data_IF_704737261082
#
_entry.id   IF_704737261082
#
_cell.length_a   1.000
_cell.length_b   1.000
_cell.length_c   1.000
_cell.angle_alpha   90.00
_cell.angle_beta   90.00
_cell.angle_gamma   90.00
#
_symmetry.space_group_name_H-M   'P 1'
#
loop_
_entity.id
_entity.type
_entity.pdbx_description
1 polymer ?
#
# COMPACT_ATOMS: atom_id res chain seq x y z
N UNK A 1 47.03 31.54 -18.43
CA UNK A 1 45.40 31.62 -18.76
C UNK A 1 45.08 30.67 -17.90
N UNK A 2 43.86 31.34 -16.90
CA UNK A 2 43.29 30.84 -15.81
C UNK A 2 41.81 29.50 -16.45
N UNK A 3 42.13 28.47 -16.28
CA UNK A 3 41.18 27.47 -17.09
C UNK A 3 40.14 27.17 -15.65
N UNK A 4 38.99 27.75 -15.87
CA UNK A 4 37.64 27.80 -15.02
C UNK A 4 37.00 26.39 -15.65
N UNK A 5 36.99 25.67 -14.34
CA UNK A 5 36.57 24.37 -14.10
C UNK A 5 35.05 24.83 -13.85
N UNK A 6 34.32 24.84 -14.81
CA UNK A 6 32.72 24.65 -15.52
C UNK A 6 32.17 23.09 -14.15
N UNK A 7 31.51 23.19 -12.94
CA UNK A 7 31.25 22.57 -11.95
C UNK A 7 30.19 22.03 -12.42
N UNK A 8 29.31 20.75 -13.29
CA UNK A 8 28.52 20.52 -13.91
C UNK A 8 27.76 19.39 -12.41
N UNK A 9 26.84 20.08 -11.77
CA UNK A 9 26.19 19.63 -10.77
C UNK A 9 25.10 18.69 -11.24
N UNK A 10 25.83 17.60 -11.08
CA UNK A 10 24.52 15.84 -11.56
C UNK A 10 23.82 16.01 -10.35
N UNK A 11 22.80 16.81 -10.52
CA UNK A 11 21.28 16.46 -9.68
C UNK A 11 20.80 14.81 -9.59
N UNK A 12 21.24 13.99 -8.45
CA UNK A 12 20.60 12.94 -8.22
C UNK A 12 19.07 12.99 -8.48
N UNK A 13 18.36 13.04 -9.17
CA UNK A 13 17.08 12.93 -9.30
C UNK A 13 17.17 10.95 -8.87
N UNK A 14 16.64 10.78 -7.41
CA UNK A 14 15.85 9.22 -6.77
C UNK A 14 15.34 8.57 -7.91
N UNK A 15 15.40 7.70 -8.82
CA UNK A 15 14.11 7.23 -9.61
C UNK A 15 13.83 6.31 -8.88
N UNK A 16 12.41 7.09 -8.19
CA UNK A 16 12.04 5.79 -7.29
C UNK A 16 11.17 5.03 -8.69
N UNK A 17 11.67 3.86 -8.30
CA UNK A 17 11.58 2.33 -9.79
C UNK A 17 9.85 2.01 -9.06
N UNK A 18 9.32 2.26 -9.58
CA UNK A 18 7.80 1.57 -10.01
C UNK A 18 8.16 0.53 -10.81
N UNK A 19 8.54 -0.18 -10.55
CA UNK A 19 8.04 -1.66 -11.00
C UNK A 19 7.71 -2.83 -10.19
N UNK A 20 6.71 -2.76 -9.41
CA UNK A 20 6.17 -3.04 -8.38
C UNK A 20 5.94 -5.05 -8.30
N UNK A 21 5.35 -5.40 -9.68
CA UNK A 21 5.69 -6.49 -10.00
C UNK A 21 5.36 -6.10 -11.73
N UNK A 22 6.35 -7.12 -12.53
CA UNK A 22 6.46 -7.07 -13.69
C UNK A 22 7.13 -8.24 -14.30
N UNK A 23 6.20 -9.54 -13.76
CA UNK A 23 6.79 -11.16 -13.66
C UNK A 23 5.83 -11.48 -15.06
N UNK A 24 6.76 -12.41 -16.02
CA UNK A 24 6.06 -12.31 -17.67
C UNK A 24 5.02 -13.84 -16.97
N UNK A 25 5.22 -14.48 -16.33
CA UNK A 25 4.18 -15.50 -15.53
C UNK A 25 3.37 -15.50 -14.69
N UNK A 26 2.15 -15.99 -14.60
CA UNK A 26 1.00 -15.65 -13.70
C UNK A 26 1.42 -16.45 -12.29
N UNK A 27 2.10 -16.77 -11.64
CA UNK A 27 2.68 -17.71 -11.01
C UNK A 27 3.03 -16.84 -9.56
N UNK A 28 4.73 -16.54 -10.75
CA UNK A 28 5.85 -15.49 -9.93
C UNK A 28 4.73 -13.91 -9.85
N UNK A 29 4.07 -12.99 -10.93
CA UNK A 29 3.59 -12.36 -10.49
C UNK A 29 2.35 -12.54 -9.55
N UNK A 30 1.90 -13.21 -9.33
CA UNK A 30 0.99 -13.67 -7.75
C UNK A 30 1.33 -13.37 -6.77
N UNK A 31 2.77 -14.50 -6.51
CA UNK A 31 3.29 -14.39 -5.70
C UNK A 31 4.39 -13.12 -5.20
N UNK A 32 4.71 -12.01 -6.04
CA UNK A 32 5.17 -10.68 -5.77
C UNK A 32 4.03 -9.58 -5.80
N UNK A 33 2.96 -9.94 -5.83
CA UNK A 33 1.81 -9.16 -5.14
C UNK A 33 1.52 -9.09 -4.16
N UNK A 34 1.19 -10.64 -3.45
CA UNK A 34 1.62 -11.16 -2.28
C UNK A 34 2.39 -10.57 -1.12
N UNK A 35 4.02 -10.50 -1.71
CA UNK A 35 4.95 -9.98 -1.14
C UNK A 35 5.24 -8.30 -1.32
N UNK A 36 4.48 -7.39 -1.94
CA UNK A 36 4.08 -6.21 -2.22
C UNK A 36 3.02 -5.99 -1.29
N UNK A 37 2.00 -6.45 -1.21
CA UNK A 37 1.11 -6.45 0.07
C UNK A 37 1.25 -6.80 1.31
N UNK A 38 1.96 -7.67 1.72
CA UNK A 38 2.85 -7.94 2.70
C UNK A 38 3.90 -6.67 3.60
N UNK A 39 4.39 -6.15 2.34
CA UNK A 39 5.75 -4.94 2.53
C UNK A 39 4.17 -3.49 2.70
N UNK A 40 3.60 -3.27 1.77
CA UNK A 40 2.65 -2.26 2.03
C UNK A 40 1.84 -2.24 3.58
N UNK A 41 0.87 -3.71 4.21
CA UNK A 41 0.69 -3.75 5.43
C UNK A 41 1.60 -3.49 6.17
N UNK A 42 3.06 -3.73 6.14
CA UNK A 42 3.97 -3.33 7.51
C UNK A 42 4.15 -2.03 7.19
N UNK A 43 3.93 -1.46 6.37
CA UNK A 43 4.25 0.25 5.66
C UNK A 43 2.85 1.22 6.41
N UNK A 44 2.18 0.61 6.72
CA UNK A 44 0.67 1.10 6.98
C UNK A 44 0.53 0.95 8.37
N UNK A 45 1.22 -0.13 9.17
CA UNK A 45 1.31 -0.22 10.47
C UNK A 45 2.07 0.54 11.40
N UNK A 46 3.39 0.69 10.50
CA UNK A 46 4.26 1.77 10.90
C UNK A 46 3.57 3.38 10.87
N UNK A 47 3.11 3.35 9.80
CA UNK A 47 2.29 4.68 9.47
C UNK A 47 1.46 5.23 10.57
N UNK A 48 0.39 3.84 10.79
CA UNK A 48 -0.41 4.37 11.92
C UNK A 48 0.16 4.72 13.44
N UNK A 49 1.00 3.67 13.18
CA UNK A 49 1.92 4.26 14.73
C UNK A 49 2.42 5.82 15.34
N UNK A 50 2.97 5.77 13.84
CA UNK A 50 3.15 7.44 13.96
C UNK A 50 1.94 8.18 14.32
N UNK A 51 1.22 7.88 12.80
CA UNK A 51 -0.41 8.97 13.82
C UNK A 51 -1.21 8.94 14.45
N UNK A 52 -0.77 7.54 15.50
CA UNK A 52 -1.34 7.03 16.85
C UNK A 52 -0.82 8.46 18.05
N UNK A 53 0.74 8.22 17.85
CA UNK A 53 1.64 9.12 19.09
C UNK A 53 1.47 10.55 18.88
N UNK A 54 1.11 10.93 17.94
CA UNK A 54 0.93 12.59 17.34
C UNK A 54 -0.74 13.02 18.10
N UNK A 55 -1.12 11.78 18.70
CA UNK A 55 -2.56 12.46 18.83
C UNK A 55 -2.59 12.50 20.72
N UNK A 56 -3.85 13.13 21.01
CA UNK A 56 -3.91 13.06 22.59
C UNK A 56 -5.46 11.80 22.89
N UNK A 57 -5.25 11.22 23.84
CA UNK A 57 -5.95 9.99 24.06
C UNK A 57 -7.36 10.03 23.33
N UNK A 58 -8.15 11.20 23.14
CA UNK A 58 -9.22 10.93 22.75
C UNK A 58 -9.37 11.09 21.14
N UNK A 59 -8.50 11.33 20.57
CA UNK A 59 -7.82 11.35 18.89
C UNK A 59 -7.72 10.16 18.77
N UNK A 60 -6.47 9.52 19.53
CA UNK A 60 -6.59 8.05 19.53
C UNK A 60 -7.09 7.28 19.74
N UNK A 61 -8.41 7.05 20.50
CA UNK A 61 -9.28 6.31 20.44
C UNK A 61 -10.36 6.74 19.41
N UNK A 62 -10.23 7.55 18.42
CA UNK A 62 -10.87 7.58 17.19
C UNK A 62 -10.54 7.38 16.13
N UNK A 63 -8.74 7.15 16.15
CA UNK A 63 -8.13 6.89 14.62
C UNK A 63 -8.51 5.22 14.97
N UNK A 64 -7.87 4.84 16.45
CA UNK A 64 -7.98 3.51 16.44
C UNK A 64 -9.81 2.59 16.05
N UNK A 65 -10.86 3.46 16.20
CA UNK A 65 -11.98 3.47 15.87
C UNK A 65 -11.99 3.57 14.15
N UNK A 66 -11.55 4.24 13.61
CA UNK A 66 -11.35 4.26 12.58
C UNK A 66 -10.61 3.40 12.12
N UNK A 67 -9.75 2.93 12.16
CA UNK A 67 -8.93 1.66 11.57
C UNK A 67 -9.06 0.21 11.70
N UNK A 68 -10.33 -0.29 12.80
CA UNK A 68 -10.99 -1.09 12.84
C UNK A 68 -12.30 -0.88 12.10
N UNK A 69 -12.85 -0.15 11.93
CA UNK A 69 -13.74 0.34 11.60
C UNK A 69 -13.31 -0.31 9.55
N UNK A 70 -11.91 0.57 9.02
CA UNK A 70 -11.57 0.17 7.83
C UNK A 70 -11.06 -1.19 7.68
N UNK A 71 -10.22 -2.21 8.89
CA UNK A 71 -10.38 -3.18 8.28
C UNK A 71 -11.38 -4.50 8.35
N UNK A 72 -12.68 -3.60 8.70
CA UNK A 72 -13.65 -4.63 8.96
C UNK A 72 -14.02 -4.53 7.06
N UNK A 73 -14.38 -3.60 6.59
CA UNK A 73 -14.67 -2.82 5.41
C UNK A 73 -14.10 -3.74 4.34
N UNK A 74 -12.59 -3.76 4.57
CA UNK A 74 -11.84 -4.72 3.53
C UNK A 74 -11.97 -6.10 3.81
N UNK A 75 -11.87 -6.68 5.04
CA UNK A 75 -12.94 -7.74 5.05
C UNK A 75 -13.89 -7.98 4.30
N UNK A 76 -15.06 -7.44 4.55
CA UNK A 76 -16.44 -8.01 4.06
C UNK A 76 -15.97 -7.41 2.21
N UNK A 77 -14.94 -6.54 1.73
CA UNK A 77 -15.27 -6.14 0.63
C UNK A 77 -14.05 -7.26 -0.13
N UNK A 78 -13.14 -7.10 0.42
CA UNK A 78 -11.92 -8.04 -0.51
C UNK A 78 -12.46 -9.39 0.08
N UNK A 79 -12.56 -10.10 0.78
CA UNK A 79 -12.62 -11.71 1.57
C UNK A 79 -13.83 -12.36 1.34
N UNK A 80 -14.58 -11.46 1.67
CA UNK A 80 -16.22 -12.19 1.23
C UNK A 80 -17.23 -11.60 -0.15
N UNK A 81 -17.02 -10.33 -0.41
CA UNK A 81 -17.65 -9.72 -1.44
C UNK A 81 -17.22 -10.09 -3.25
N UNK A 82 -15.52 -9.74 -3.09
CA UNK A 82 -14.74 -10.36 -4.41
C UNK A 82 -14.94 -11.85 -4.35
N UNK A 83 -14.77 -12.78 -3.18
CA UNK A 83 -14.93 -13.97 -2.99
C UNK A 83 -16.10 -14.26 -3.99
N UNK A 84 -17.69 -14.21 -3.71
CA UNK A 84 -18.84 -14.42 -3.47
C UNK A 84 -18.63 -14.10 -5.27
N UNK A 85 -18.21 -12.74 -5.71
CA UNK A 85 -18.59 -12.18 -6.98
C UNK A 85 -17.52 -13.00 -8.18
N UNK A 86 -16.48 -13.43 -7.66
CA UNK A 86 -15.63 -14.43 -8.12
C UNK A 86 -15.66 -15.73 -8.02
N UNK A 87 -16.58 -16.38 -7.49
CA UNK A 87 -16.74 -17.77 -7.17
C UNK A 87 -16.84 -18.51 -8.20
N UNK A 88 -16.95 -17.92 -9.71
CA UNK A 88 -16.97 -19.11 -10.87
C UNK A 88 -16.11 -19.02 -11.43
N UNK A 89 -15.22 -18.13 -11.05
CA UNK A 89 -13.85 -17.74 -11.77
C UNK A 89 -12.72 -19.03 -11.02
N UNK A 90 -12.63 -19.75 -12.08
CA UNK A 90 -11.38 -21.01 -11.42
C UNK A 90 -9.91 -20.31 -11.60
N UNK A 91 -9.52 -20.82 -10.94
CA UNK A 91 -8.04 -20.75 -10.61
C UNK A 91 -7.28 -19.75 -9.96
N UNK A 92 -6.27 -19.33 -10.93
CA UNK A 92 -5.57 -17.83 -9.97
C UNK A 92 -6.33 -17.15 -10.78
N UNK A 93 -7.56 -16.65 -11.62
CA UNK A 93 -8.26 -15.29 -11.29
C UNK A 93 -8.80 -15.05 -9.99
N UNK A 94 -9.91 -15.91 -9.62
CA UNK A 94 -10.24 -15.19 -8.46
C UNK A 94 -9.61 -15.24 -7.58
N UNK A 95 -8.06 -15.85 -7.36
CA UNK A 95 -7.24 -15.12 -6.63
C UNK A 95 -6.78 -13.62 -6.54
N UNK A 96 -6.48 -13.67 -8.28
CA UNK A 96 -5.55 -12.22 -8.56
C UNK A 96 -6.82 -11.17 -8.07
N UNK A 97 -8.22 -10.89 -8.35
CA UNK A 97 -9.09 -10.51 -8.09
C UNK A 97 -9.26 -9.84 -6.16
N UNK A 98 -9.05 -10.79 -5.88
CA UNK A 98 -8.68 -11.20 -4.17
C UNK A 98 -7.46 -10.00 -4.17
N UNK A 99 -6.51 -10.26 -4.46
CA UNK A 99 -5.51 -9.92 -3.97
C UNK A 99 -4.96 -8.20 -4.16
N UNK A 100 -5.73 -8.03 -5.71
CA UNK A 100 -5.40 -6.77 -6.38
C UNK A 100 -6.33 -5.78 -5.20
N UNK A 101 -7.73 -6.01 -4.62
CA UNK A 101 -8.76 -5.44 -4.27
C UNK A 101 -8.25 -5.56 -2.30
N UNK A 102 -6.80 -6.33 -1.85
CA UNK A 102 -6.40 -6.02 -0.57
C UNK A 102 -5.92 -5.00 -0.58
N UNK A 103 -4.77 -4.76 -2.06
CA UNK A 103 -3.92 -4.34 -2.77
C UNK A 103 -4.27 -2.53 -2.66
N UNK A 104 -5.19 -2.42 -3.65
CA UNK A 104 -5.85 -1.30 -3.72
C UNK A 104 -6.42 -0.77 -2.41
N UNK A 105 -7.10 -1.24 -1.73
CA UNK A 105 -7.97 -0.86 -0.05
C UNK A 105 -6.61 -0.94 0.77
N UNK A 106 -5.55 -1.01 0.96
CA UNK A 106 -4.28 -0.92 1.51
C UNK A 106 -3.48 0.50 1.29
N UNK A 107 -3.50 0.30 -0.31
CA UNK A 107 -2.85 1.91 -0.75
C UNK A 107 -3.23 3.13 -0.21
N UNK A 108 -5.25 3.40 -0.90
CA UNK A 108 -5.47 4.06 -0.36
C UNK A 108 -5.75 4.51 1.21
N UNK A 109 -5.66 3.26 2.05
CA UNK A 109 -5.21 3.22 3.81
C UNK A 109 -3.92 4.34 3.85
N UNK A 110 -2.56 3.97 2.70
CA UNK A 110 -1.74 4.45 3.31
C UNK A 110 -1.70 6.07 2.94
N UNK A 111 -2.34 6.31 1.79
CA UNK A 111 -2.65 7.72 1.40
C UNK A 111 -3.26 8.49 2.65
N UNK A 112 -4.75 7.92 2.75
CA UNK A 112 -5.15 9.05 3.99
C UNK A 112 -4.44 8.75 5.27
N UNK A 113 -3.66 8.03 5.75
CA UNK A 113 -3.27 7.97 6.84
C UNK A 113 -1.95 8.73 6.63
N UNK A 114 -1.20 9.11 5.32
CA UNK A 114 -0.36 9.76 5.20
C UNK A 114 -0.50 11.24 5.37
N UNK A 115 -1.79 11.62 4.51
CA UNK A 115 -2.46 12.94 5.00
C UNK A 115 -3.03 13.65 6.23
N UNK A 116 -2.62 12.12 7.40
CA UNK A 116 -3.00 13.01 8.66
C UNK A 116 -1.50 13.14 9.52
N UNK A 117 -0.34 13.14 9.01
CA UNK A 117 1.06 13.65 9.02
C UNK A 117 1.37 14.53 8.11
N UNK A 118 1.04 15.48 6.83
CA UNK A 118 1.61 16.20 6.45
C UNK A 118 0.81 17.24 6.67
N UNK A 119 -0.39 17.21 7.36
CA UNK A 119 -0.36 18.55 7.41
C UNK A 119 -0.33 19.20 9.24
#
# INVERSE_FOLDING_TARGET
MKFNLLILSLCFIPTISFAQCNQQDQMSLYKCMEQQLKTDKGKMNKLYQQVYNQYDEKNKALLEKSQKAWLNYRIVQCDELMSSLTYGALGLASGFAHLDCQINSTAFRLKELKSLIEN
#
